data_IF_613469064492
#
_entry.id   IF_613469064492
#
_cell.length_a   1.000
_cell.length_b   1.000
_cell.length_c   1.000
_cell.angle_alpha   90.00
_cell.angle_beta   90.00
_cell.angle_gamma   90.00
#
_symmetry.space_group_name_H-M   'P 1'
#
loop_
_entity.id
_entity.type
_entity.pdbx_description
1 polymer ?
#
# COMPACT_ATOMS: atom_id res chain seq x y z
N UNK A 1 -15.93 24.32 56.89
CA UNK A 1 -16.32 24.79 55.28
C UNK A 1 -15.27 25.15 54.74
N UNK A 2 -14.05 25.57 54.68
CA UNK A 2 -12.99 25.97 53.61
C UNK A 2 -12.64 24.33 53.51
N UNK A 3 -12.82 23.13 54.24
CA UNK A 3 -11.65 22.01 53.91
C UNK A 3 -12.67 21.29 52.33
N UNK A 4 -14.08 21.54 52.83
CA UNK A 4 -14.72 20.68 51.88
C UNK A 4 -14.81 21.32 50.58
N UNK A 5 -14.62 22.83 50.30
CA UNK A 5 -14.39 23.35 49.20
C UNK A 5 -13.26 23.10 48.50
N UNK A 6 -12.14 22.76 49.68
CA UNK A 6 -10.66 22.50 48.74
C UNK A 6 -11.02 21.07 48.13
N UNK A 7 -11.52 19.90 48.94
CA UNK A 7 -11.79 18.56 48.23
C UNK A 7 -12.74 18.65 47.05
N UNK A 8 -13.48 19.83 46.93
CA UNK A 8 -14.70 19.34 45.52
C UNK A 8 -13.67 20.64 44.33
N UNK A 9 -12.95 21.42 44.89
CA UNK A 9 -12.20 21.95 43.80
C UNK A 9 -10.64 20.47 42.90
N UNK A 10 -9.99 19.74 44.39
CA UNK A 10 -9.52 18.78 44.18
C UNK A 10 -10.09 17.85 43.15
N UNK A 11 -11.34 17.81 43.51
CA UNK A 11 -11.89 16.62 42.69
C UNK A 11 -11.75 16.79 41.31
N UNK A 12 -12.56 18.04 40.76
CA UNK A 12 -12.50 18.95 39.38
C UNK A 12 -11.50 18.89 39.08
N UNK A 13 -9.92 19.19 39.65
CA UNK A 13 -8.73 19.36 38.98
C UNK A 13 -8.02 17.65 38.79
N UNK A 14 -8.90 17.08 39.45
CA UNK A 14 -8.07 15.35 39.32
C UNK A 14 -8.81 15.12 37.93
N UNK A 15 -10.33 15.41 38.20
CA UNK A 15 -10.89 15.00 36.81
C UNK A 15 -10.27 15.28 35.40
N UNK A 16 -9.85 16.87 35.26
CA UNK A 16 -9.13 17.43 34.49
C UNK A 16 -8.15 16.90 34.37
N UNK A 17 -7.51 16.67 35.00
CA UNK A 17 -6.33 16.17 34.98
C UNK A 17 -5.71 14.72 34.29
N UNK A 18 -6.92 14.13 34.61
CA UNK A 18 -7.31 12.43 34.31
C UNK A 18 -7.44 12.66 32.52
N UNK A 19 -8.38 13.36 32.22
CA UNK A 19 -9.17 13.49 30.80
C UNK A 19 -7.81 13.93 30.39
N UNK A 20 -7.12 15.37 30.62
CA UNK A 20 -5.83 15.88 29.70
C UNK A 20 -5.13 14.86 29.59
N UNK A 21 -4.04 14.01 30.32
CA UNK A 21 -3.67 12.67 30.24
C UNK A 21 -3.84 11.76 29.67
N UNK A 22 -5.12 11.18 29.57
CA UNK A 22 -5.95 10.42 28.74
C UNK A 22 -5.67 10.74 27.21
N UNK A 23 -6.22 11.96 26.97
CA UNK A 23 -6.09 12.28 25.73
C UNK A 23 -4.59 12.64 25.27
N UNK A 24 -3.54 12.77 25.76
CA UNK A 24 -2.15 12.99 25.51
C UNK A 24 -1.57 11.25 25.32
N UNK A 25 -2.15 10.63 25.77
CA UNK A 25 -2.22 9.28 26.30
C UNK A 25 -2.79 8.65 24.36
N UNK A 26 -3.77 8.97 23.92
CA UNK A 26 -4.11 8.72 22.57
C UNK A 26 -3.47 9.39 21.64
N UNK A 27 -2.98 10.46 21.54
CA UNK A 27 -1.99 11.34 20.97
C UNK A 27 -1.13 10.86 20.55
N UNK A 28 -0.07 10.16 21.10
CA UNK A 28 0.72 9.54 21.50
C UNK A 28 1.10 8.23 20.65
N UNK A 29 0.09 7.46 21.32
CA UNK A 29 -0.11 6.18 20.37
C UNK A 29 -0.51 6.45 19.69
N UNK A 30 -1.57 7.60 18.47
CA UNK A 30 -1.54 7.67 17.41
C UNK A 30 -0.28 7.78 16.65
N UNK A 31 0.31 8.60 17.23
CA UNK A 31 1.90 9.36 16.40
C UNK A 31 2.81 7.95 16.45
N UNK A 32 2.83 7.45 17.07
CA UNK A 32 3.64 6.16 17.66
C UNK A 32 3.25 4.95 16.42
N UNK A 33 2.12 4.99 16.36
CA UNK A 33 1.03 3.86 15.34
C UNK A 33 1.82 3.93 13.96
N UNK A 34 1.56 5.63 14.02
CA UNK A 34 2.17 6.10 11.87
C UNK A 34 3.59 6.00 12.25
N UNK A 35 4.50 6.41 12.89
CA UNK A 35 5.67 6.01 12.67
C UNK A 35 6.16 4.84 12.79
N UNK A 36 5.80 3.46 13.36
CA UNK A 36 6.06 2.14 13.41
C UNK A 36 5.41 1.81 11.56
N UNK A 37 4.28 2.39 11.05
CA UNK A 37 3.52 1.91 10.06
C UNK A 37 4.42 2.51 8.84
N UNK A 38 5.16 3.89 9.27
CA UNK A 38 6.46 3.94 8.41
C UNK A 38 7.49 3.22 8.14
N UNK A 39 8.00 2.96 8.89
CA UNK A 39 9.14 1.82 9.31
C UNK A 39 8.82 0.94 8.92
N UNK A 40 7.95 -0.34 8.88
CA UNK A 40 6.89 -0.94 8.24
C UNK A 40 6.94 -0.99 6.60
N UNK A 41 6.66 0.18 6.41
CA UNK A 41 6.16 0.62 4.78
C UNK A 41 8.10 0.37 4.03
N UNK A 42 9.04 1.17 4.58
CA UNK A 42 10.52 1.21 4.21
C UNK A 42 11.00 -0.27 4.30
N UNK A 43 10.97 -0.57 5.48
CA UNK A 43 11.19 -2.73 6.06
C UNK A 43 10.95 -3.33 4.79
N UNK A 44 9.18 -3.34 4.41
CA UNK A 44 9.06 -4.22 3.49
C UNK A 44 9.40 -3.56 1.81
N UNK A 45 9.59 -2.17 1.66
CA UNK A 45 9.43 -2.01 0.01
C UNK A 45 11.21 -2.10 -0.19
N UNK A 46 12.17 -2.40 0.73
CA UNK A 46 13.41 -2.53 0.68
C UNK A 46 13.13 -4.08 0.34
N UNK A 47 12.33 -5.03 1.27
CA UNK A 47 12.36 -6.72 0.73
C UNK A 47 11.73 -6.57 -0.67
N UNK A 48 10.60 -6.11 -0.47
CA UNK A 48 9.87 -6.31 -2.04
C UNK A 48 10.88 -6.30 -3.16
N UNK A 49 11.39 -5.32 -3.18
CA UNK A 49 12.80 -4.60 -4.14
C UNK A 49 13.66 -5.46 -4.47
N UNK A 50 14.09 -6.06 -2.96
CA UNK A 50 15.27 -7.28 -3.72
C UNK A 50 14.43 -8.42 -4.28
N UNK A 51 13.23 -9.42 -4.15
CA UNK A 51 12.43 -9.89 -4.34
C UNK A 51 11.80 -10.09 -6.06
N UNK A 52 11.42 -8.67 -6.36
CA UNK A 52 10.68 -8.11 -7.42
C UNK A 52 11.45 -8.26 -8.14
N UNK A 53 12.52 -7.00 -8.36
CA UNK A 53 13.57 -6.46 -9.24
C UNK A 53 13.65 -7.50 -10.22
N UNK A 54 14.36 -8.46 -10.04
CA UNK A 54 14.87 -9.41 -11.21
C UNK A 54 13.91 -9.99 -11.98
N UNK A 55 13.29 -9.90 -11.05
CA UNK A 55 11.34 -10.52 -12.19
C UNK A 55 11.96 -9.44 -13.01
N UNK A 56 11.32 -7.81 -12.67
CA UNK A 56 11.10 -7.14 -13.42
C UNK A 56 11.55 -6.66 -14.29
N UNK A 57 12.81 -6.77 -13.86
CA UNK A 57 14.44 -6.24 -14.96
C UNK A 57 14.40 -7.80 -16.26
N UNK A 58 14.17 -8.92 -15.62
CA UNK A 58 13.92 -9.70 -16.92
C UNK A 58 12.73 -9.68 -17.73
N UNK A 59 11.74 -9.10 -16.94
CA UNK A 59 10.58 -9.11 -17.85
C UNK A 59 10.37 -8.10 -18.91
N UNK A 60 10.79 -6.80 -18.08
CA UNK A 60 10.95 -5.63 -19.06
C UNK A 60 11.73 -5.38 -20.14
N UNK A 61 13.14 -6.36 -19.99
CA UNK A 61 14.05 -6.57 -20.98
C UNK A 61 13.63 -7.40 -22.09
N UNK A 62 12.72 -8.23 -21.73
CA UNK A 62 11.55 -9.19 -23.14
C UNK A 62 10.85 -8.16 -23.51
N UNK A 63 10.19 -7.34 -22.88
CA UNK A 63 8.74 -6.67 -23.04
C UNK A 63 9.28 -5.11 -22.81
N UNK A 64 9.69 -4.51 -23.61
CA UNK A 64 10.19 -3.40 -22.98
C UNK A 64 9.15 -2.07 -23.87
N UNK A 65 8.46 -1.98 -22.29
CA UNK A 65 7.51 -1.25 -22.92
C UNK A 65 6.08 -1.50 -22.20
N UNK A 66 4.66 -0.87 -22.87
CA UNK A 66 3.60 -0.76 -22.47
C UNK A 66 3.30 -2.28 -23.31
N UNK A 67 2.73 -3.74 -22.64
CA UNK A 67 2.52 -4.72 -22.91
C UNK A 67 0.98 -4.15 -24.26
N UNK A 68 1.19 -4.59 -25.47
CA UNK A 68 0.18 -4.96 -26.63
C UNK A 68 -0.22 -6.20 -26.64
N UNK A 69 -1.66 -6.08 -27.28
CA UNK A 69 -2.64 -7.26 -27.60
C UNK A 69 -1.86 -8.38 -27.91
N UNK A 70 -0.94 -8.43 -28.59
CA UNK A 70 -0.38 -9.64 -29.58
C UNK A 70 0.84 -10.21 -28.68
N UNK A 71 1.88 -8.99 -27.18
CA UNK A 71 2.16 -9.14 -26.40
C UNK A 71 1.37 -10.41 -25.30
N UNK A 72 0.35 -9.60 -24.88
CA UNK A 72 -0.61 -10.11 -23.97
C UNK A 72 -0.55 -11.65 -24.31
N UNK A 73 -1.06 -11.90 -25.48
CA UNK A 73 -1.22 -13.64 -26.15
C UNK A 73 -0.23 -14.30 -26.34
N UNK A 74 0.92 -13.69 -26.14
CA UNK A 74 1.98 -14.26 -26.07
C UNK A 74 2.45 -14.81 -24.52
N UNK A 75 2.43 -13.66 -23.95
CA UNK A 75 2.43 -14.01 -22.14
C UNK A 75 1.84 -15.09 -21.82
N UNK A 76 0.34 -15.36 -22.82
CA UNK A 76 -0.71 -15.94 -21.76
C UNK A 76 -0.73 -17.58 -22.11
N UNK A 77 0.39 -17.80 -23.39
CA UNK A 77 0.47 -19.17 -24.02
C UNK A 77 2.04 -19.69 -23.41
N UNK A 78 2.73 -18.49 -23.09
CA UNK A 78 4.42 -18.83 -22.28
C UNK A 78 4.16 -19.47 -21.11
N UNK A 79 3.70 -20.12 -20.14
CA UNK A 79 4.04 -20.66 -18.98
C UNK A 79 5.15 -19.83 -18.53
N UNK A 80 6.15 -19.94 -18.81
CA UNK A 80 7.02 -19.43 -17.33
C UNK A 80 7.14 -17.74 -17.50
N UNK A 81 6.82 -17.57 -18.64
CA UNK A 81 6.62 -15.65 -18.73
C UNK A 81 5.20 -15.56 -17.84
N UNK A 82 4.27 -16.30 -18.34
CA UNK A 82 2.30 -16.36 -17.64
C UNK A 82 3.41 -15.76 -15.99
N UNK A 83 3.87 -16.80 -15.28
CA UNK A 83 4.03 -17.31 -14.02
C UNK A 83 4.78 -15.78 -13.55
N UNK A 84 6.46 -15.29 -14.11
CA UNK A 84 7.01 -14.34 -13.33
C UNK A 84 6.02 -13.33 -13.90
N UNK A 85 4.93 -12.62 -14.62
CA UNK A 85 4.19 -12.14 -14.39
C UNK A 85 3.15 -11.92 -13.35
N UNK A 86 2.51 -12.62 -13.16
CA UNK A 86 2.09 -13.31 -12.13
C UNK A 86 2.46 -12.95 -10.47
N UNK A 87 4.07 -13.26 -10.90
CA UNK A 87 4.49 -13.59 -9.77
C UNK A 87 4.85 -11.49 -9.18
N UNK A 88 4.68 -11.11 -10.27
CA UNK A 88 4.79 -9.17 -10.31
C UNK A 88 3.62 -8.72 -10.01
N UNK A 89 2.62 -9.23 -10.35
CA UNK A 89 1.35 -8.67 -10.21
C UNK A 89 1.14 -9.15 -8.96
N UNK A 90 0.89 -10.05 -8.41
CA UNK A 90 0.45 -10.39 -7.43
C UNK A 90 1.29 -10.12 -5.83
N UNK A 91 2.65 -9.82 -6.01
CA UNK A 91 3.45 -9.15 -5.03
C UNK A 91 2.86 -7.40 -4.72
N UNK A 92 2.73 -6.87 -5.76
CA UNK A 92 1.81 -5.17 -6.33
C UNK A 92 0.50 -5.71 -5.46
N UNK A 93 -0.31 -6.48 -5.99
CA UNK A 93 -1.40 -6.94 -4.95
C UNK A 93 -1.20 -7.28 -3.33
N UNK A 94 -0.72 -7.74 -3.49
CA UNK A 94 -0.10 -7.81 -1.56
C UNK A 94 0.51 -6.55 -1.12
N UNK A 95 1.45 -5.59 -1.78
CA UNK A 95 1.65 -4.14 -0.95
C UNK A 95 0.33 -3.41 -1.10
N UNK A 96 -0.45 -3.50 -2.11
CA UNK A 96 -1.82 -2.63 -2.11
C UNK A 96 -2.74 -2.96 -1.18
N UNK A 97 -2.65 -4.43 -0.59
CA UNK A 97 -3.79 -5.41 0.19
C UNK A 97 -3.12 -4.77 1.80
N UNK A 98 -1.94 -4.33 1.82
CA UNK A 98 -1.09 -4.36 3.40
C UNK A 98 -1.45 -2.75 3.49
N UNK A 99 -1.34 -2.18 2.51
CA UNK A 99 -2.53 -0.46 2.80
C UNK A 99 -3.12 -0.20 2.89
N UNK A 100 -3.95 -0.71 2.50
CA UNK A 100 -5.86 -0.92 2.49
C UNK A 100 -5.93 -1.63 3.86
N UNK A 101 -5.42 -2.53 4.30
CA UNK A 101 -5.20 -3.08 6.03
C UNK A 101 -4.45 -1.75 7.06
N UNK A 102 -4.27 -0.78 6.61
CA UNK A 102 -3.38 0.18 7.16
C UNK A 102 -2.42 -0.35 7.90
N UNK A 103 -1.68 -1.56 7.26
CA UNK A 103 -0.48 -2.14 7.82
C UNK A 103 0.45 -1.23 7.14
N UNK A 104 0.57 -0.48 5.59
CA UNK A 104 1.47 0.58 5.28
C UNK A 104 0.88 1.74 5.27
N UNK A 105 1.78 2.47 5.13
CA UNK A 105 1.70 4.65 5.39
C UNK A 105 1.81 4.99 3.61
N UNK A 106 0.87 4.78 2.99
CA UNK A 106 0.35 5.05 1.70
C UNK A 106 1.28 6.46 1.81
N UNK A 107 1.46 7.59 2.29
CA UNK A 107 2.05 8.96 2.18
C UNK A 107 3.85 8.50 2.04
N UNK A 108 4.11 7.41 3.13
CA UNK A 108 5.41 6.88 2.68
C UNK A 108 5.50 6.26 1.63
N UNK A 109 5.12 5.31 1.15
CA UNK A 109 4.76 4.47 -0.38
C UNK A 109 5.01 5.55 -1.31
N UNK A 110 3.74 6.61 -1.28
CA UNK A 110 3.65 7.57 -2.60
C UNK A 110 5.14 8.37 -2.85
N UNK A 111 5.96 8.73 -1.48
CA UNK A 111 7.37 9.34 -1.73
C UNK A 111 8.66 8.45 -2.05
N UNK A 112 8.24 7.38 -1.58
CA UNK A 112 9.71 6.46 -2.01
C UNK A 112 9.41 5.48 -3.43
N UNK A 113 7.70 5.24 -4.08
CA UNK A 113 7.61 4.74 -5.60
C UNK A 113 6.74 5.02 -5.74
N UNK A 114 6.49 5.75 -5.68
CA UNK A 114 4.46 6.11 -6.33
C UNK A 114 4.36 6.52 -7.80
N UNK A 115 5.62 7.04 -8.31
CA UNK A 115 5.24 6.84 -9.51
C UNK A 115 5.55 5.58 -10.33
N UNK A 116 6.70 4.97 -9.83
CA UNK A 116 7.24 3.33 -10.30
C UNK A 116 6.09 2.89 -10.09
N UNK A 117 5.44 2.68 -9.35
CA UNK A 117 3.97 1.75 -8.85
C UNK A 117 2.68 2.53 -10.10
N UNK A 118 2.91 3.49 -9.91
CA UNK A 118 1.99 3.96 -11.37
C UNK A 118 2.28 3.52 -12.51
N UNK A 119 3.36 3.71 -13.14
CA UNK A 119 4.12 3.04 -14.49
C UNK A 119 4.05 1.69 -14.51
N UNK A 120 4.55 0.73 -13.95
CA UNK A 120 4.21 -0.28 -13.54
C UNK A 120 2.59 -0.43 -14.14
N UNK A 121 1.94 -0.17 -13.29
CA UNK A 121 0.83 -0.87 -13.26
C UNK A 121 -0.45 -0.12 -14.86
N UNK A 122 0.44 1.07 -15.60
CA UNK A 122 -0.10 1.23 -16.95
C UNK A 122 0.65 0.53 -18.01
N UNK A 123 2.17 -0.14 -17.76
CA UNK A 123 2.51 -1.14 -18.27
C UNK A 123 1.83 -2.96 -18.61
N UNK A 124 0.86 -3.00 -17.68
CA UNK A 124 0.73 -4.39 -17.50
C UNK A 124 -1.05 -4.11 -17.80
N UNK A 125 -1.52 -3.28 -17.51
CA UNK A 125 -3.03 -2.94 -17.39
C UNK A 125 -3.76 -3.63 -18.78
N UNK A 126 -3.43 -4.00 -19.97
CA UNK A 126 -3.69 -4.55 -21.13
C UNK A 126 -3.56 -6.26 -20.80
N UNK A 127 -2.70 -6.58 -19.60
CA UNK A 127 -3.12 -8.46 -19.14
C UNK A 127 -3.73 -8.34 -18.24
N UNK A 128 -3.66 -7.51 -17.24
CA UNK A 128 -4.78 -7.17 -16.30
C UNK A 128 -6.04 -7.68 -16.54
N UNK A 129 -6.54 -6.52 -18.01
CA UNK A 129 -8.12 -6.49 -18.75
C UNK A 129 -8.12 -8.05 -19.32
N UNK A 130 -7.60 -8.26 -19.96
CA UNK A 130 -7.46 -9.14 -20.96
C UNK A 130 -7.87 -10.99 -19.80
N UNK A 131 -7.45 -10.56 -18.74
CA UNK A 131 -7.37 -11.64 -18.15
C UNK A 131 -8.70 -11.64 -17.04
N UNK A 132 -9.25 -10.89 -16.62
CA UNK A 132 -10.18 -10.22 -16.03
C UNK A 132 -11.81 -11.17 -17.16
N UNK A 133 -11.40 -10.59 -18.32
CA UNK A 133 -12.39 -10.81 -19.22
C UNK A 133 -12.29 -12.29 -19.60
N UNK A 134 -11.14 -13.29 -19.88
CA UNK A 134 -11.27 -14.28 -19.95
C UNK A 134 -11.30 -15.24 -19.13
N UNK A 135 -11.60 -14.35 -17.43
CA UNK A 135 -11.52 -16.08 -16.87
C UNK A 135 -13.10 -15.49 -15.94
N UNK A 136 -13.47 -14.39 -16.85
CA UNK A 136 -15.54 -13.97 -15.95
C UNK A 136 -15.06 -13.39 -14.47
N UNK A 137 -13.61 -12.83 -14.33
CA UNK A 137 -13.27 -12.34 -12.62
C UNK A 137 -13.37 -10.79 -12.86
N UNK A 138 -13.65 -10.17 -12.19
CA UNK A 138 -13.07 -8.73 -12.50
C UNK A 138 -12.12 -8.26 -11.44
N UNK A 139 -12.15 -8.67 -10.45
CA UNK A 139 -11.35 -8.82 -9.11
C UNK A 139 -10.38 -9.07 -9.06
N UNK A 140 -9.79 -9.89 -10.16
CA UNK A 140 -8.15 -9.69 -10.61
C UNK A 140 -7.04 -9.04 -10.68
N UNK A 141 -6.49 -8.82 -9.30
CA UNK A 141 -5.78 -7.43 -9.02
C UNK A 141 -6.56 -6.10 -8.58
N UNK A 142 -7.51 -6.41 -8.39
CA UNK A 142 -8.62 -5.49 -8.06
C UNK A 142 -7.29 -4.27 -6.92
N UNK A 143 -6.81 -4.60 -5.94
CA UNK A 143 -6.29 -3.57 -4.90
C UNK A 143 -5.19 -2.95 -5.34
N UNK A 144 -4.12 -3.58 -6.17
CA UNK A 144 -3.26 -2.51 -6.89
C UNK A 144 -4.09 -1.67 -7.88
N UNK A 145 -4.93 -2.05 -8.32
CA UNK A 145 -5.84 -0.38 -9.46
C UNK A 145 -6.04 0.44 -8.25
N UNK A 146 -6.71 -0.06 -7.29
CA UNK A 146 -7.10 0.95 -6.16
C UNK A 146 -6.34 1.84 -5.68
N UNK A 147 -4.90 1.00 -5.03
CA UNK A 147 -3.63 1.78 -5.01
C UNK A 147 -2.84 2.67 -6.16
N UNK A 148 -3.16 2.40 -7.17
CA UNK A 148 -3.03 3.19 -7.80
C UNK A 148 -3.68 4.23 -8.16
N UNK A 149 -4.99 4.16 -8.02
CA UNK A 149 -5.62 5.55 -7.98
C UNK A 149 -5.36 6.49 -6.72
N UNK A 150 -5.65 5.86 -5.68
CA UNK A 150 -5.16 6.48 -4.86
C UNK A 150 -3.87 6.81 -4.97
N UNK A 151 -2.73 6.35 -5.43
CA UNK A 151 -1.32 6.86 -5.54
C UNK A 151 -1.33 8.38 -6.25
N UNK A 152 -2.40 8.20 -7.43
CA UNK A 152 -2.45 9.40 -9.10
C UNK A 152 -3.10 10.49 -8.09
N UNK A 153 -3.93 10.21 -6.92
CA UNK A 153 -4.58 11.33 -6.08
C UNK A 153 -3.78 11.97 -4.95
N UNK A 154 -2.81 11.00 -5.04
CA UNK A 154 -1.94 12.05 -3.94
C UNK A 154 -0.58 12.85 -4.46
N UNK A 155 -0.74 12.83 -5.66
CA UNK A 155 0.08 13.52 -6.75
C UNK A 155 -0.39 14.55 -7.35
N UNK A 156 -1.93 14.79 -7.34
CA UNK A 156 -2.07 16.08 -8.00
C UNK A 156 -2.82 16.70 -6.65
#
# INVERSE_FOLDING_TARGET
MELNYIIEISKVVAVLFTGCSFLFGIYIYIVNSRKERIKSTLEYWGKFHQEVIPYLVKFNNKYPGKLHANEVREVVNLSDTKETLHHILNKYEQLATGVDLKAYEIKALNSLSGQEIINSYHRYEAYIFYRRAHKENPEIWLQYEKLVKLLIKLRR
#
